data_IF_877308233369
#
_entry.id   IF_877308233369
#
_cell.length_a   1.000
_cell.length_b   1.000
_cell.length_c   1.000
_cell.angle_alpha   90.00
_cell.angle_beta   90.00
_cell.angle_gamma   90.00
#
_symmetry.space_group_name_H-M   'P 1'
#
loop_
_entity.id
_entity.type
_entity.pdbx_description
1 polymer ?
#
# COMPACT_ATOMS: atom_id res chain seq x y z
N UNK A 1 23.83 -28.26 -1.00
CA UNK A 1 23.80 -27.77 -0.47
C UNK A 1 22.08 -27.33 -0.32
N UNK A 2 21.99 -27.71 0.86
CA UNK A 2 20.19 -27.21 1.82
C UNK A 2 20.56 -25.58 1.26
N UNK A 3 19.56 -25.00 0.34
CA UNK A 3 19.29 -23.66 0.20
C UNK A 3 18.54 -22.98 1.55
N UNK A 4 19.37 -22.70 2.52
CA UNK A 4 19.11 -21.60 3.56
C UNK A 4 18.25 -20.64 3.56
N UNK A 5 16.70 -21.43 3.42
CA UNK A 5 15.29 -20.92 3.11
C UNK A 5 15.38 -19.39 4.10
N UNK A 6 16.12 -18.35 3.45
CA UNK A 6 15.57 -16.61 3.63
C UNK A 6 14.26 -16.86 3.92
N UNK A 7 13.77 -16.50 5.25
CA UNK A 7 12.40 -15.88 5.87
C UNK A 7 12.48 -14.66 5.77
N UNK A 8 11.78 -13.77 5.14
CA UNK A 8 11.45 -12.23 5.46
C UNK A 8 10.43 -12.36 5.83
N UNK A 9 10.73 -10.78 6.96
CA UNK A 9 9.11 -10.30 7.67
C UNK A 9 8.54 -9.46 6.21
N UNK A 10 7.73 -8.89 6.49
CA UNK A 10 6.64 -7.97 5.83
C UNK A 10 7.68 -6.80 5.65
N UNK A 11 8.06 -6.55 7.17
CA UNK A 11 8.93 -5.02 6.38
C UNK A 11 9.68 -5.09 5.58
N UNK A 12 10.75 -6.20 6.18
CA UNK A 12 11.93 -6.09 5.15
C UNK A 12 11.51 -6.51 3.78
N UNK A 13 10.86 -7.26 3.51
CA UNK A 13 9.91 -7.07 1.73
C UNK A 13 9.45 -5.36 1.39
N UNK A 14 8.85 -4.47 2.74
CA UNK A 14 8.82 -3.93 2.30
C UNK A 14 9.56 -2.28 1.91
N UNK A 15 10.91 -2.76 3.10
CA UNK A 15 12.00 -2.13 2.59
C UNK A 15 12.67 -2.16 1.67
N UNK A 16 12.95 -3.52 1.33
CA UNK A 16 13.59 -4.11 -0.49
C UNK A 16 13.11 -3.12 -1.72
N UNK A 17 11.66 -2.75 -1.50
CA UNK A 17 11.04 -2.39 -2.50
C UNK A 17 11.10 -0.18 -2.23
N UNK A 18 11.90 0.05 -0.85
CA UNK A 18 11.68 1.64 -0.70
C UNK A 18 10.61 1.96 0.24
N UNK A 19 10.07 1.11 0.71
CA UNK A 19 8.86 1.80 1.54
C UNK A 19 8.92 1.32 2.93
N UNK A 20 8.77 2.57 3.73
CA UNK A 20 9.22 2.07 5.90
C UNK A 20 7.34 2.67 6.02
N UNK A 21 6.91 2.22 7.02
CA UNK A 21 5.38 2.44 7.79
C UNK A 21 5.57 4.02 8.58
N UNK A 22 6.92 4.47 8.69
CA UNK A 22 6.77 5.90 8.42
C UNK A 22 6.50 6.91 7.55
N UNK A 23 7.15 6.84 5.96
CA UNK A 23 6.40 7.26 4.87
C UNK A 23 4.83 6.94 4.45
N UNK A 24 4.59 5.86 5.32
CA UNK A 24 2.74 5.85 4.93
C UNK A 24 1.94 6.57 5.45
N UNK A 25 2.53 6.54 7.38
CA UNK A 25 2.09 7.64 8.20
C UNK A 25 1.82 9.10 7.83
N UNK A 26 2.96 9.33 7.04
CA UNK A 26 3.19 10.80 6.51
C UNK A 26 1.92 10.78 5.32
N UNK A 27 2.67 10.14 4.05
CA UNK A 27 1.56 10.21 3.20
C UNK A 27 -0.24 9.88 3.87
N UNK A 28 -0.32 9.09 4.55
CA UNK A 28 -2.13 9.20 5.47
C UNK A 28 -2.43 10.09 6.00
N UNK A 29 -1.34 11.11 6.69
CA UNK A 29 -1.84 12.32 7.09
C UNK A 29 -1.42 13.69 5.80
N UNK A 30 -1.20 13.54 4.85
CA UNK A 30 -1.07 14.38 4.03
C UNK A 30 -2.10 14.88 3.47
N UNK A 31 -3.49 14.00 3.14
CA UNK A 31 -4.89 14.37 3.48
C UNK A 31 -5.42 14.31 3.72
N UNK A 32 -5.41 14.60 4.88
CA UNK A 32 -6.50 14.91 6.02
C UNK A 32 -7.17 15.86 5.64
N UNK A 33 -8.86 15.87 6.00
CA UNK A 33 -9.58 16.92 5.64
C UNK A 33 -10.33 17.15 6.62
N UNK A 34 -10.64 18.46 7.39
CA UNK A 34 -11.47 19.09 8.31
C UNK A 34 -10.91 18.72 9.83
N UNK A 35 -9.80 17.93 9.85
CA UNK A 35 -8.64 17.04 10.97
C UNK A 35 -7.41 18.17 11.11
N UNK A 36 -7.10 18.47 12.20
CA UNK A 36 -5.61 19.04 12.55
C UNK A 36 -4.57 17.53 12.46
N UNK A 37 -3.78 17.92 11.80
CA UNK A 37 -2.46 16.88 12.14
C UNK A 37 -1.96 17.13 13.46
N UNK A 38 -2.17 16.07 14.24
CA UNK A 38 -2.10 16.13 15.86
C UNK A 38 -0.26 14.53 16.06
N UNK A 39 0.44 15.12 16.69
CA UNK A 39 1.12 13.84 17.17
C UNK A 39 0.21 12.64 17.37
N UNK A 40 -1.12 12.73 18.11
CA UNK A 40 -1.84 11.48 18.74
C UNK A 40 -1.79 10.64 17.69
N UNK A 41 -2.52 11.46 16.29
CA UNK A 41 -3.37 11.02 15.08
C UNK A 41 -1.88 10.10 14.22
N UNK A 42 -0.65 10.46 14.38
CA UNK A 42 0.21 9.92 13.69
C UNK A 42 0.50 8.71 14.91
N UNK A 43 0.48 8.71 15.93
CA UNK A 43 0.83 7.34 16.34
C UNK A 43 -0.56 5.95 16.25
N UNK A 44 -1.88 6.64 16.39
CA UNK A 44 -2.80 6.29 16.37
C UNK A 44 -2.75 5.36 14.42
N UNK A 45 -2.19 6.50 14.03
CA UNK A 45 -2.85 5.52 12.24
C UNK A 45 -1.31 5.00 12.47
N UNK A 46 -0.19 5.04 12.86
CA UNK A 46 1.21 4.11 12.95
C UNK A 46 0.81 2.71 13.44
N UNK A 47 0.24 2.70 14.99
CA UNK A 47 -0.28 1.60 15.14
C UNK A 47 -1.37 0.35 14.03
N UNK A 48 -2.25 1.11 14.01
CA UNK A 48 -3.20 1.17 13.17
C UNK A 48 -2.10 0.73 11.66
N UNK A 49 -1.68 0.53 11.00
CA UNK A 49 -0.59 0.30 9.55
C UNK A 49 -0.08 -1.17 10.30
N UNK A 50 0.26 -0.57 11.56
CA UNK A 50 1.51 -2.25 11.88
C UNK A 50 0.15 -3.48 12.16
N UNK A 51 -1.13 -2.88 12.74
CA UNK A 51 -1.96 -3.88 12.81
C UNK A 51 -2.18 -4.57 11.51
N UNK A 52 -3.03 -3.87 10.78
CA UNK A 52 -3.06 -4.29 9.12
C UNK A 52 -1.94 -4.98 8.89
N UNK A 53 -0.70 -4.98 8.68
CA UNK A 53 0.58 -5.66 8.16
C UNK A 53 0.73 -7.05 8.94
N UNK A 54 -0.45 -7.16 10.20
CA UNK A 54 -0.36 -8.74 10.99
C UNK A 54 -1.64 -9.34 10.41
N UNK A 55 -2.31 -9.11 9.69
CA UNK A 55 -3.87 -10.02 9.13
C UNK A 55 -2.92 -10.37 7.67
N UNK A 56 -3.08 -11.56 7.66
CA UNK A 56 -2.73 -12.71 6.85
C UNK A 56 -2.51 -12.73 5.70
N UNK A 57 -4.51 -11.57 5.34
CA UNK A 57 -4.92 -11.05 3.52
C UNK A 57 -4.34 -10.10 2.96
N UNK A 58 -4.19 -9.19 4.24
CA UNK A 58 -2.92 -8.48 3.96
C UNK A 58 -2.02 -7.99 3.05
N UNK A 59 -1.31 -9.01 3.94
CA UNK A 59 0.45 -9.52 3.76
C UNK A 59 0.36 -10.27 2.78
N UNK A 60 -0.70 -11.09 2.33
CA UNK A 60 -0.36 -12.26 0.82
C UNK A 60 -0.70 -11.25 0.07
N UNK A 61 -1.57 -10.12 -0.10
CA UNK A 61 -2.07 -9.08 -1.38
C UNK A 61 -0.82 -8.11 -1.24
N UNK A 62 -0.19 -7.62 0.07
CA UNK A 62 1.44 -6.55 -0.37
C UNK A 62 2.21 -7.60 -1.16
N UNK A 63 2.59 -8.47 -0.52
CA UNK A 63 3.78 -9.43 -1.49
C UNK A 63 3.15 -9.73 -2.81
N UNK A 64 2.42 -10.25 -2.73
CA UNK A 64 1.19 -9.94 -4.31
C UNK A 64 2.32 -9.07 -5.69
N UNK A 65 1.71 -7.78 -4.95
CA UNK A 65 1.97 -6.61 -5.50
C UNK A 65 3.56 -6.36 -5.61
N UNK A 66 4.13 -6.30 -4.55
CA UNK A 66 5.89 -6.35 -4.87
C UNK A 66 6.45 -7.35 -5.64
N UNK A 67 5.67 -8.83 -5.95
CA UNK A 67 6.65 -9.59 -7.06
C UNK A 67 5.79 -8.97 -8.21
N UNK A 68 5.03 -8.88 -8.15
CA UNK A 68 4.42 -8.09 -9.58
C UNK A 68 5.25 -7.02 -10.56
N UNK A 69 5.44 -6.42 -9.19
CA UNK A 69 6.14 -5.26 -9.43
C UNK A 69 7.60 -5.28 -9.90
N UNK A 70 7.96 -6.29 -9.48
CA UNK A 70 9.65 -6.38 -9.73
C UNK A 70 9.69 -7.39 -11.06
N UNK A 71 8.29 -8.02 -11.49
CA UNK A 71 8.48 -8.95 -12.56
C UNK A 71 8.21 -8.10 -13.82
N UNK A 72 7.38 -6.74 -13.56
CA UNK A 72 7.41 -5.44 -14.33
C UNK A 72 8.53 -4.83 -14.52
N UNK A 73 9.13 -4.34 -13.59
CA UNK A 73 10.40 -3.56 -13.46
C UNK A 73 11.72 -3.96 -14.49
N UNK A 74 11.57 -5.66 -14.58
CA UNK A 74 12.62 -6.28 -14.77
C UNK A 74 12.42 -6.80 -16.49
N UNK A 75 10.90 -6.44 -16.56
CA UNK A 75 10.27 -6.59 -17.87
C UNK A 75 10.35 -8.35 -18.38
N UNK A 76 9.91 -8.95 -17.47
CA UNK A 76 10.05 -10.67 -17.29
C UNK A 76 8.69 -11.14 -17.95
N UNK A 77 7.53 -10.65 -17.95
CA UNK A 77 6.21 -10.69 -18.68
C UNK A 77 6.37 -10.51 -20.34
N UNK A 78 6.09 -11.34 -20.74
CA UNK A 78 6.58 -10.91 -22.51
C UNK A 78 5.23 -10.16 -22.82
N UNK A 79 5.11 -9.23 -23.36
CA UNK A 79 4.02 -8.75 -24.32
C UNK A 79 3.55 -7.46 -23.08
N UNK A 80 3.93 -7.13 -22.00
CA UNK A 80 3.78 -6.24 -20.91
C UNK A 80 4.65 -5.64 -20.51
N UNK A 81 4.35 -4.08 -20.72
CA UNK A 81 5.08 -2.83 -20.26
C UNK A 81 4.50 -1.77 -19.93
N UNK A 82 4.88 -1.63 -18.65
CA UNK A 82 3.85 -0.46 -17.72
C UNK A 82 4.83 0.51 -17.60
N UNK A 83 5.69 0.67 -17.96
CA UNK A 83 7.24 1.86 -17.59
C UNK A 83 6.35 2.92 -17.48
N UNK A 84 5.40 3.21 -18.17
CA UNK A 84 4.59 4.39 -18.33
C UNK A 84 3.27 4.69 -17.57
N UNK A 85 3.17 3.90 -16.17
CA UNK A 85 2.06 3.53 -15.73
C UNK A 85 1.06 4.19 -16.62
N UNK A 86 0.46 3.11 -17.60
CA UNK A 86 -0.66 2.85 -18.77
C UNK A 86 -2.03 3.49 -17.82
N UNK A 87 -2.70 4.03 -18.23
CA UNK A 87 -4.29 4.04 -17.69
C UNK A 87 -5.28 2.72 -18.05
N UNK A 88 -4.53 1.79 -18.60
CA UNK A 88 -5.16 0.38 -19.03
C UNK A 88 -5.07 -0.70 -18.01
N UNK A 89 -3.86 -0.81 -17.42
CA UNK A 89 -3.35 -1.46 -15.98
C UNK A 89 -4.48 -0.80 -14.78
N UNK A 90 -5.53 -2.23 -14.86
CA UNK A 90 -6.57 -1.93 -14.04
C UNK A 90 -6.40 -2.70 -12.77
N UNK A 91 -5.08 -3.54 -13.04
CA UNK A 91 -5.44 -4.77 -11.69
C UNK A 91 -4.53 -4.30 -10.66
N UNK A 92 -4.07 -3.04 -10.32
CA UNK A 92 -3.49 -2.39 -9.39
C UNK A 92 -4.47 -1.81 -8.77
N UNK A 93 -5.71 -1.19 -9.46
CA UNK A 93 -6.64 -0.72 -8.48
C UNK A 93 -7.71 -1.42 -7.76
N UNK A 94 -7.68 -2.45 -8.61
CA UNK A 94 -8.20 -4.05 -8.09
C UNK A 94 -7.81 -4.11 -6.36
N UNK A 95 -6.36 -4.82 -6.67
CA UNK A 95 -5.63 -5.09 -5.36
C UNK A 95 -5.74 -3.83 -4.38
N UNK A 96 -5.51 -2.78 -4.86
CA UNK A 96 -5.29 -1.56 -3.97
C UNK A 96 -6.70 -1.58 -2.73
N UNK A 97 -8.08 -2.06 -3.58
CA UNK A 97 -9.00 -1.79 -3.24
C UNK A 97 -9.43 -2.90 -2.49
N UNK A 98 -9.30 -3.96 -2.86
CA UNK A 98 -8.96 -5.26 -2.05
C UNK A 98 -7.92 -5.52 -0.73
N UNK A 99 -6.99 -4.78 -0.89
CA UNK A 99 -6.38 -4.29 0.35
C UNK A 99 -6.96 -3.37 1.73
N UNK A 100 -7.88 -2.18 0.75
CA UNK A 100 -8.32 -0.92 1.55
C UNK A 100 -9.71 -1.88 2.23
N UNK A 101 -10.53 -2.85 1.23
CA UNK A 101 -12.16 -3.20 1.58
C UNK A 101 -11.10 -4.48 2.89
N UNK A 102 -10.41 -5.19 2.47
CA UNK A 102 -10.06 -5.98 4.16
C UNK A 102 -9.46 -5.35 4.87
N UNK A 103 -9.35 -4.40 5.45
CA UNK A 103 -8.94 -3.41 6.54
C UNK A 103 -9.97 -2.40 7.29
N UNK A 104 -11.01 -1.98 6.39
CA UNK A 104 -12.01 -1.15 7.08
C UNK A 104 -13.55 -1.34 6.44
N UNK A 105 -13.45 -2.11 5.13
CA UNK A 105 -15.10 -2.99 4.34
C UNK A 105 -14.92 -1.68 3.62
N UNK A 106 -15.89 -1.80 2.47
CA UNK A 106 -16.31 -1.13 1.50
C UNK A 106 -16.59 0.52 1.39
N UNK A 107 -16.29 1.21 2.94
CA UNK A 107 -16.31 1.96 3.18
C UNK A 107 -14.74 3.36 2.83
N UNK A 108 -13.55 2.27 2.85
CA UNK A 108 -12.44 2.43 2.82
C UNK A 108 -12.19 2.45 1.40
N UNK A 109 -12.87 2.18 0.38
CA UNK A 109 -12.55 2.09 -1.39
C UNK A 109 -12.79 3.46 -1.63
N UNK A 110 -14.24 4.27 -0.74
CA UNK A 110 -14.07 5.70 -1.12
C UNK A 110 -12.96 6.82 -0.88
N UNK A 111 -12.18 6.07 0.05
CA UNK A 111 -10.94 6.76 0.67
C UNK A 111 -9.78 6.52 -0.44
N UNK A 112 -9.87 5.30 -0.69
CA UNK A 112 -8.61 4.49 -1.32
C UNK A 112 -8.94 5.97 -2.70
N UNK A 113 -9.74 5.60 -3.80
CA UNK A 113 -9.80 6.30 -4.47
C UNK A 113 -9.30 7.77 -4.54
N UNK A 114 -9.26 8.52 -2.96
CA UNK A 114 -8.39 9.72 -3.33
C UNK A 114 -7.03 9.36 -2.94
N UNK A 115 -6.51 8.41 -2.38
CA UNK A 115 -5.06 8.72 -2.09
C UNK A 115 -4.44 7.88 -3.59
N UNK A 116 -5.43 7.09 -4.50
CA UNK A 116 -5.13 6.40 -5.93
C UNK A 116 -4.80 7.74 -6.82
N UNK A 117 -5.53 8.65 -6.60
CA UNK A 117 -5.87 9.85 -7.49
C UNK A 117 -4.55 11.11 -7.28
N UNK A 118 -4.48 11.32 -6.01
CA UNK A 118 -3.42 12.52 -5.50
C UNK A 118 -2.18 11.71 -5.24
N UNK A 119 -2.11 10.27 -5.12
CA UNK A 119 -0.65 9.69 -4.98
C UNK A 119 0.22 10.68 -3.78
N UNK A 120 0.37 10.63 -2.83
CA UNK A 120 0.72 11.84 -1.40
C UNK A 120 2.22 11.26 -0.75
N UNK A 121 2.82 12.06 -0.53
CA UNK A 121 4.34 11.50 0.17
C UNK A 121 4.88 10.18 -0.91
N UNK A 122 5.45 9.39 -0.31
CA UNK A 122 6.21 8.03 -1.16
C UNK A 122 5.43 7.16 -2.10
N UNK A 123 4.04 7.43 -2.10
CA UNK A 123 2.89 6.66 -2.98
C UNK A 123 3.29 7.41 -4.13
N UNK A 124 3.40 8.67 -4.54
CA UNK A 124 3.76 8.68 -5.89
C UNK A 124 5.26 8.98 -6.71
N UNK A 125 6.01 8.18 -5.75
CA UNK A 125 7.08 7.44 -6.44
C UNK A 125 7.63 6.41 -6.67
N UNK A 126 6.28 5.24 -6.23
CA UNK A 126 6.43 4.04 -6.32
C UNK A 126 5.74 3.56 -7.87
N UNK A 127 6.36 2.27 -8.09
CA UNK A 127 5.91 1.99 -9.40
C UNK A 127 4.43 1.55 -9.76
N UNK A 128 3.54 1.51 -10.85
CA UNK A 128 2.27 1.16 -11.31
C UNK A 128 1.47 0.45 -10.34
N UNK A 129 2.38 -0.79 -9.44
CA UNK A 129 1.49 -1.87 -8.85
C UNK A 129 1.90 -1.24 -7.50
N UNK A 130 2.93 -0.70 -6.84
CA UNK A 130 2.96 -0.46 -5.69
C UNK A 130 2.55 0.43 -5.02
N UNK A 131 2.61 1.88 -5.58
CA UNK A 131 1.54 3.01 -5.20
C UNK A 131 0.17 2.95 -4.83
N UNK A 132 -1.32 1.82 -5.92
CA UNK A 132 -2.10 1.84 -5.44
C UNK A 132 -2.31 0.50 -4.31
N UNK A 133 -0.97 -0.63 -4.06
CA UNK A 133 -0.78 -1.52 -2.60
C UNK A 133 -0.74 -1.01 -1.78
N UNK A 134 0.09 0.57 -1.78
CA UNK A 134 -0.17 1.10 -0.47
C UNK A 134 -0.75 2.25 -0.02
N UNK A 135 -1.34 2.83 -1.40
CA UNK A 135 -2.72 3.56 -1.29
C UNK A 135 -3.57 2.86 -0.57
N UNK A 136 -3.86 1.98 -1.12
CA UNK A 136 -4.75 0.46 -0.17
C UNK A 136 -4.89 0.77 1.32
N UNK A 137 -3.29 0.18 1.77
CA UNK A 137 -3.24 -0.04 2.80
C UNK A 137 -3.43 1.27 3.46
N UNK A 138 -2.71 2.15 3.34
CA UNK A 138 -3.17 3.99 4.03
C UNK A 138 -4.56 4.03 4.12
N UNK A 139 -5.61 4.19 2.92
CA UNK A 139 -6.73 4.26 2.99
C UNK A 139 -7.17 3.58 3.85
N UNK A 140 -7.49 1.94 3.49
CA UNK A 140 -7.98 0.82 5.15
C UNK A 140 -7.44 1.70 5.99
N UNK A 141 -6.21 1.69 6.59
CA UNK A 141 -5.91 1.81 8.27
C UNK A 141 -6.19 3.12 7.98
N UNK A 142 -6.73 4.53 7.65
CA UNK A 142 -6.91 5.77 7.85
C UNK A 142 -8.95 5.50 8.00
N UNK A 143 -9.21 5.19 7.00
CA UNK A 143 -10.88 4.45 7.18
C UNK A 143 -11.03 4.00 8.72
N UNK A 144 -10.50 2.86 8.94
CA UNK A 144 -10.63 2.38 10.59
C UNK A 144 -10.00 3.40 10.87
N UNK A 145 -9.11 4.06 11.36
CA UNK A 145 -8.72 5.11 12.46
C UNK A 145 -9.78 5.79 13.37
N UNK A 146 -11.09 6.16 11.76
CA UNK A 146 -12.33 6.91 12.21
C UNK A 146 -13.14 5.72 12.26
N UNK A 147 -13.42 4.80 12.23
CA UNK A 147 -14.41 4.27 12.89
C UNK A 147 -14.78 3.92 14.41
N UNK A 148 -13.62 3.93 14.93
CA UNK A 148 -14.05 3.51 16.43
C UNK A 148 -13.63 4.95 17.52
#
# INVERSE_FOLDING_TARGET
MEDEQMSYTIYELMSEVGVEVSQLVDAGLELLAGVERTRKLEIVLEEQIRKSLEDINVVVLIVAGIRVEEDLQKHRIMGINVDDDPAYLYSDEVMGMAIANQIAGTKAIFNFKRYDEEKPGIIGTLGPMLDDVFAGLVAGSMSKVFEE
#
